data_IF_056648743236
#
_entry.id   IF_056648743236
#
_cell.length_a   1.000
_cell.length_b   1.000
_cell.length_c   1.000
_cell.angle_alpha   90.00
_cell.angle_beta   90.00
_cell.angle_gamma   90.00
#
_symmetry.space_group_name_H-M   'P 1'
#
loop_
_entity.id
_entity.type
_entity.pdbx_description
1 polymer ?
#
# COMPACT_ATOMS: atom_id res chain seq x y z
N UNK A 1 19.73 -19.05 18.76
CA UNK A 1 20.21 -18.46 18.15
C UNK A 1 19.21 -16.84 17.74
N UNK A 2 18.88 -15.80 18.22
CA UNK A 2 18.28 -14.97 18.03
C UNK A 2 18.07 -15.29 16.23
N UNK A 3 17.25 -14.68 15.59
CA UNK A 3 16.43 -14.34 14.45
C UNK A 3 17.40 -13.14 14.16
N UNK A 4 17.79 -13.01 12.29
CA UNK A 4 18.45 -11.75 11.89
C UNK A 4 17.90 -10.96 11.67
N UNK A 5 17.71 -9.58 11.99
CA UNK A 5 17.04 -8.63 11.90
C UNK A 5 17.31 -7.59 10.90
N UNK A 6 15.89 -6.69 9.75
CA UNK A 6 16.35 -6.34 9.21
C UNK A 6 15.67 -4.76 9.66
N UNK A 7 16.95 -3.66 9.12
CA UNK A 7 15.97 -2.76 9.80
C UNK A 7 15.84 -1.74 8.09
N UNK A 8 14.58 -1.05 8.20
CA UNK A 8 14.26 -0.04 6.88
C UNK A 8 14.67 0.96 7.73
N UNK A 9 15.78 1.94 7.40
CA UNK A 9 16.58 3.08 8.20
C UNK A 9 16.61 4.13 6.73
N UNK A 10 15.21 4.10 6.07
CA UNK A 10 15.23 5.76 5.19
C UNK A 10 13.71 5.54 4.45
N UNK A 11 12.97 6.23 4.98
CA UNK A 11 12.06 6.81 4.51
C UNK A 11 11.65 6.97 2.73
N UNK A 12 10.92 7.18 1.75
CA UNK A 12 11.13 6.86 0.64
C UNK A 12 9.30 7.22 -0.40
N UNK A 13 9.52 8.38 -0.63
CA UNK A 13 8.16 8.98 -1.03
C UNK A 13 6.86 9.36 -0.12
N UNK A 14 5.27 9.31 -0.44
CA UNK A 14 4.40 9.19 -0.02
C UNK A 14 3.97 7.85 0.82
N UNK A 15 2.92 7.28 1.16
CA UNK A 15 2.13 6.11 1.75
C UNK A 15 2.02 5.13 0.77
N UNK A 16 2.09 5.20 -0.58
CA UNK A 16 1.75 4.26 -1.26
C UNK A 16 3.50 3.68 -1.71
N UNK A 17 4.22 4.44 -1.62
CA UNK A 17 5.71 4.00 -1.96
C UNK A 17 6.35 2.95 -0.74
N UNK A 18 6.24 3.96 0.44
CA UNK A 18 6.20 3.58 1.66
C UNK A 18 5.81 1.81 1.79
N UNK A 19 4.36 1.74 1.50
CA UNK A 19 4.14 0.55 1.56
C UNK A 19 4.89 -0.72 0.52
N UNK A 20 4.80 -0.09 -0.11
CA UNK A 20 5.44 -1.20 -1.01
C UNK A 20 6.52 -1.80 -1.04
N UNK A 21 7.54 -0.72 -0.18
CA UNK A 21 9.00 -1.33 0.35
C UNK A 21 8.73 -2.00 1.02
N UNK A 22 7.48 -1.28 2.33
CA UNK A 22 7.65 -2.53 3.62
C UNK A 22 6.68 -4.09 3.49
N UNK A 23 5.88 -3.70 2.35
CA UNK A 23 5.52 -5.05 1.86
C UNK A 23 6.81 -6.27 1.32
N UNK A 24 7.47 -5.72 0.01
CA UNK A 24 8.57 -6.44 0.02
C UNK A 24 9.04 -6.88 1.04
N UNK A 25 9.60 -6.46 1.82
CA UNK A 25 10.41 -6.69 3.25
C UNK A 25 10.15 -7.61 4.19
N UNK A 26 8.41 -7.24 4.28
CA UNK A 26 7.94 -7.86 4.92
C UNK A 26 7.66 -9.74 4.55
N UNK A 27 7.68 -9.68 3.28
CA UNK A 27 7.64 -10.86 2.49
C UNK A 27 8.92 -11.92 2.53
N UNK A 28 10.11 -11.14 2.15
CA UNK A 28 11.42 -11.29 2.43
C UNK A 28 11.93 -11.63 4.20
N UNK A 29 11.40 -10.92 5.12
CA UNK A 29 11.43 -11.19 6.19
C UNK A 29 10.79 -12.70 6.74
N UNK A 30 9.58 -12.73 6.48
CA UNK A 30 8.76 -13.91 6.33
C UNK A 30 9.46 -15.15 5.64
N UNK A 31 9.86 -14.76 5.04
CA UNK A 31 10.69 -16.15 4.27
C UNK A 31 12.42 -16.03 4.70
N UNK A 32 12.95 -15.32 5.23
CA UNK A 32 14.12 -15.64 5.95
C UNK A 32 14.21 -16.02 6.98
N UNK A 33 12.72 -15.84 8.12
CA UNK A 33 12.40 -16.23 9.55
C UNK A 33 13.05 -14.80 10.04
N UNK A 34 13.46 -13.51 9.50
CA UNK A 34 14.15 -12.70 10.31
C UNK A 34 12.66 -11.78 10.76
N UNK A 35 13.44 -10.56 12.04
CA UNK A 35 12.32 -9.80 12.45
C UNK A 35 13.08 -8.70 11.14
N UNK A 36 11.60 -8.00 11.24
CA UNK A 36 11.70 -6.83 10.19
C UNK A 36 11.56 -5.53 11.53
N UNK A 37 12.23 -4.35 11.28
CA UNK A 37 11.89 -3.19 11.88
C UNK A 37 11.93 -1.93 11.22
N UNK A 38 10.79 -1.16 11.03
CA UNK A 38 10.42 -0.17 10.11
C UNK A 38 10.04 1.25 10.59
N UNK A 39 11.36 2.05 11.68
CA UNK A 39 10.81 2.91 12.34
C UNK A 39 10.82 4.11 11.39
N UNK A 40 10.71 4.19 10.05
CA UNK A 40 10.63 4.98 9.03
C UNK A 40 9.67 5.15 8.42
N UNK A 41 8.39 4.01 8.75
CA UNK A 41 6.80 3.89 8.81
C UNK A 41 6.36 5.15 9.70
N UNK A 42 6.81 5.86 10.77
CA UNK A 42 6.10 6.66 11.83
C UNK A 42 5.31 7.30 11.30
N UNK A 43 5.06 7.94 10.48
CA UNK A 43 4.44 8.75 9.71
C UNK A 43 2.95 8.19 9.70
N UNK A 44 2.89 6.75 8.80
CA UNK A 44 1.54 6.35 8.63
C UNK A 44 1.50 4.99 9.61
N UNK A 45 2.46 5.05 10.39
CA UNK A 45 2.01 3.62 11.72
C UNK A 45 0.82 3.76 12.12
N UNK A 46 -0.01 4.85 12.70
CA UNK A 46 -1.40 4.98 13.75
C UNK A 46 -2.07 4.86 12.33
N UNK A 47 -2.11 4.53 11.19
CA UNK A 47 -3.23 3.87 9.79
C UNK A 47 -3.52 2.82 10.28
N UNK A 48 -2.41 1.93 10.41
CA UNK A 48 -2.70 0.48 10.51
C UNK A 48 -3.06 -0.11 12.13
N UNK A 49 -3.52 -1.43 12.06
CA UNK A 49 -3.29 -2.19 12.92
C UNK A 49 -2.82 -2.39 13.93
N UNK A 50 -1.59 -3.30 13.41
CA UNK A 50 -0.39 -3.89 13.79
C UNK A 50 0.90 -3.01 13.98
N UNK A 51 0.64 -1.69 13.26
CA UNK A 51 1.69 -0.75 13.58
C UNK A 51 1.21 0.45 14.61
N UNK A 52 0.08 0.77 14.45
CA UNK A 52 -0.56 1.80 15.75
C UNK A 52 0.09 2.04 17.16
N UNK A 53 0.47 0.95 18.10
CA UNK A 53 0.70 0.63 18.95
C UNK A 53 2.76 0.48 19.41
N UNK A 54 2.92 0.09 18.02
CA UNK A 54 4.34 -0.33 18.02
C UNK A 54 5.55 1.09 17.62
N UNK A 55 6.40 1.57 18.74
CA UNK A 55 7.39 2.71 17.96
C UNK A 55 8.24 1.81 17.01
N UNK A 56 8.45 0.59 16.63
CA UNK A 56 9.12 0.30 15.40
C UNK A 56 8.85 -0.34 14.77
N UNK A 57 7.45 -0.25 14.22
CA UNK A 57 6.23 -0.84 13.55
C UNK A 57 7.00 -2.35 13.05
N UNK A 58 7.00 -3.21 13.76
CA UNK A 58 7.92 -4.42 13.56
C UNK A 58 6.94 -5.30 12.66
N UNK A 59 7.62 -6.70 12.55
CA UNK A 59 6.81 -7.97 11.90
C UNK A 59 8.20 -8.87 12.23
N UNK A 60 7.67 -10.22 12.90
CA UNK A 60 5.97 -10.38 12.97
C UNK A 60 5.38 -9.42 14.44
N UNK A 61 4.26 -9.09 14.50
CA UNK A 61 3.67 -8.35 15.73
C UNK A 61 4.03 -9.46 17.20
N UNK A 62 5.31 -8.65 17.94
CA UNK A 62 4.90 -9.11 19.30
C UNK A 62 3.97 -8.95 20.27
N UNK A 63 2.77 -9.86 20.07
CA UNK A 63 1.78 -10.13 21.01
C UNK A 63 2.39 -10.94 22.30
N UNK A 64 2.14 -9.98 23.26
CA UNK A 64 2.64 -9.95 24.99
C UNK A 64 1.68 -11.29 25.33
N UNK A 65 0.91 -12.09 24.56
CA UNK A 65 0.04 -12.81 24.72
C UNK A 65 0.08 -14.51 25.07
N UNK A 66 1.28 -14.51 23.93
CA UNK A 66 1.78 -15.79 23.84
C UNK A 66 2.35 -16.67 24.89
N UNK A 67 2.57 -15.72 26.21
CA UNK A 67 2.78 -16.79 27.92
C UNK A 67 1.92 -16.22 28.92
N UNK A 68 0.81 -15.44 28.51
CA UNK A 68 -0.14 -15.43 29.94
C UNK A 68 -1.55 -15.66 29.84
N UNK A 69 -2.10 -16.27 30.33
CA UNK A 69 -3.64 -17.05 30.47
C UNK A 69 -4.58 -15.96 30.64
N UNK A 70 -3.82 -14.83 31.34
CA UNK A 70 -4.74 -13.79 31.71
C UNK A 70 -4.85 -12.32 30.58
N UNK A 71 -5.95 -12.39 30.24
CA UNK A 71 -6.36 -11.45 29.11
C UNK A 71 -6.33 -9.81 29.83
N UNK A 72 -5.49 -9.28 29.03
CA UNK A 72 -4.92 -7.74 30.20
C UNK A 72 -6.62 -6.54 29.90
N UNK A 73 -6.22 -6.54 31.19
CA UNK A 73 -7.45 -5.27 31.64
C UNK A 73 -7.37 -3.86 30.38
N UNK A 74 -8.30 -3.02 30.05
CA UNK A 74 -8.18 -2.47 29.34
C UNK A 74 -7.64 -1.47 29.90
N UNK A 75 -6.64 -1.22 31.05
CA UNK A 75 -6.21 -0.19 31.77
C UNK A 75 -4.20 -0.66 31.20
N UNK A 76 -4.18 -1.32 30.82
CA UNK A 76 -2.98 -1.98 30.48
C UNK A 76 -2.68 -2.10 29.00
N UNK A 77 -3.21 -1.42 28.52
CA UNK A 77 -3.05 -1.14 26.68
C UNK A 77 -1.53 -0.05 27.16
N UNK A 78 -0.30 -0.87 26.46
CA UNK A 78 0.79 0.39 26.63
C UNK A 78 0.16 1.72 25.85
N UNK A 79 0.20 2.46 26.61
CA UNK A 79 -0.06 3.89 25.39
C UNK A 79 0.37 4.24 24.21
N UNK A 80 -0.17 4.32 23.59
CA UNK A 80 0.12 4.34 21.98
C UNK A 80 1.64 5.01 21.76
N UNK A 81 2.70 4.87 20.97
CA UNK A 81 3.88 5.73 21.26
C UNK A 81 3.80 7.27 20.33
N UNK A 82 4.06 8.27 20.91
CA UNK A 82 3.72 9.48 20.58
C UNK A 82 4.34 9.89 19.13
N UNK A 83 4.04 10.43 18.12
CA UNK A 83 4.48 11.20 16.77
C UNK A 83 6.06 11.74 17.48
N UNK A 84 6.44 12.36 18.19
CA UNK A 84 7.53 12.74 18.44
C UNK A 84 8.31 11.90 19.02
N UNK A 85 8.28 10.93 19.55
CA UNK A 85 9.29 9.66 19.84
C UNK A 85 9.42 8.50 18.51
N UNK A 86 8.26 8.26 17.82
CA UNK A 86 8.31 7.83 16.55
C UNK A 86 9.02 8.77 15.45
N UNK A 87 8.78 10.14 15.28
CA UNK A 87 10.20 10.75 14.40
C UNK A 87 11.51 11.02 14.93
N UNK A 88 11.79 10.67 16.27
CA UNK A 88 13.20 10.90 16.67
C UNK A 88 13.89 9.49 16.16
N UNK A 89 12.80 8.42 16.65
CA UNK A 89 13.61 7.34 16.55
C UNK A 89 13.92 6.88 15.01
N UNK A 90 13.22 7.07 14.13
CA UNK A 90 13.04 7.24 12.05
C UNK A 90 14.14 8.42 12.00
N UNK A 91 14.18 9.38 12.81
CA UNK A 91 15.60 10.47 12.21
C UNK A 91 17.09 9.57 12.97
N UNK A 92 17.16 9.45 14.08
CA UNK A 92 18.33 8.70 14.94
C UNK A 92 18.87 7.40 13.60
N UNK A 93 17.97 6.64 13.73
CA UNK A 93 18.45 5.46 12.68
C UNK A 93 19.10 5.93 11.45
N UNK A 94 18.18 6.90 10.85
CA UNK A 94 18.33 7.09 9.53
C UNK A 94 19.87 7.95 9.36
N UNK A 95 20.19 8.83 10.48
CA UNK A 95 21.27 9.32 10.42
C UNK A 95 22.67 8.37 10.60
N UNK A 96 21.94 7.70 11.43
CA UNK A 96 23.28 6.20 11.75
C UNK A 96 23.60 5.44 10.85
N UNK A 97 22.57 5.31 10.01
CA UNK A 97 22.81 4.67 8.49
C UNK A 97 23.50 5.24 8.08
N UNK A 98 23.14 6.68 7.85
CA UNK A 98 24.44 7.30 6.32
C UNK A 98 25.33 7.60 7.15
N UNK A 99 25.80 7.75 7.94
CA UNK A 99 27.33 7.68 8.82
C UNK A 99 27.44 6.54 8.64
N UNK A 100 27.30 5.03 9.42
CA UNK A 100 27.79 3.94 8.94
C UNK A 100 27.86 3.78 7.23
N UNK A 101 27.43 4.19 6.59
CA UNK A 101 27.38 3.35 5.05
C UNK A 101 28.93 4.23 4.56
N UNK A 102 28.29 5.51 5.05
CA UNK A 102 29.82 6.97 4.65
C UNK A 102 30.80 6.33 5.19
N UNK A 103 31.30 5.34 6.57
CA UNK A 103 32.82 5.00 6.92
C UNK A 103 32.91 3.75 6.80
N UNK A 104 31.94 2.73 5.92
CA UNK A 104 31.83 1.46 5.57
C UNK A 104 32.12 0.25 6.72
N UNK A 105 31.61 1.28 7.20
CA UNK A 105 31.46 0.31 9.08
C UNK A 105 30.57 -1.40 8.40
N UNK A 106 31.58 -2.11 8.84
CA UNK A 106 30.39 -3.41 8.95
C UNK A 106 31.06 -4.24 9.85
N UNK A 107 30.20 -5.32 10.65
CA UNK A 107 30.64 -5.83 12.46
C UNK A 107 29.57 -7.17 11.83
N UNK A 108 30.36 -8.20 12.30
CA UNK A 108 29.06 -9.37 12.61
C UNK A 108 28.04 -8.59 13.26
N UNK A 109 27.76 -7.91 14.15
CA UNK A 109 26.87 -7.52 15.11
C UNK A 109 25.56 -6.41 14.22
N UNK A 110 26.39 -6.03 13.26
CA UNK A 110 25.61 -4.65 12.31
C UNK A 110 26.04 -4.67 10.98
N UNK A 111 25.63 -4.74 10.13
CA UNK A 111 25.95 -4.17 8.63
C UNK A 111 24.62 -3.13 7.99
N UNK A 112 25.33 -2.95 6.89
CA UNK A 112 24.33 -2.10 6.24
C UNK A 112 24.59 -2.10 4.59
N UNK A 113 23.14 -2.39 4.07
CA UNK A 113 23.04 -2.44 3.02
C UNK A 113 22.92 -1.08 2.05
N UNK A 114 23.24 -0.57 1.52
CA UNK A 114 22.93 0.89 0.84
C UNK A 114 22.44 0.81 -0.97
N UNK A 115 21.93 1.42 -1.37
CA UNK A 115 21.33 1.01 -2.81
C UNK A 115 21.57 2.81 -3.65
N UNK A 116 22.21 2.67 -4.61
CA UNK A 116 22.87 3.96 -5.34
C UNK A 116 21.28 4.36 -5.53
N UNK A 117 20.78 5.43 -6.68
CA UNK A 117 19.55 6.12 -7.08
C UNK A 117 19.37 4.73 -8.24
N UNK A 118 18.01 4.64 -8.53
CA UNK A 118 17.84 3.49 -9.22
C UNK A 118 18.57 2.23 -9.59
N UNK A 119 19.20 1.74 -8.79
CA UNK A 119 19.63 0.22 -8.13
C UNK A 119 18.89 -0.47 -7.45
N UNK A 120 18.51 -1.85 -7.78
CA UNK A 120 17.23 -2.47 -7.58
C UNK A 120 18.20 -4.12 -7.04
N UNK A 121 17.54 -4.64 -5.57
CA UNK A 121 18.14 -5.78 -5.19
C UNK A 121 17.27 -6.52 -4.77
N UNK A 122 17.35 -7.56 -5.45
CA UNK A 122 16.26 -8.74 -5.77
C UNK A 122 16.40 -9.28 -4.32
N UNK A 123 15.63 -9.59 -3.79
CA UNK A 123 15.35 -9.67 -1.40
C UNK A 123 15.55 -11.66 -2.40
N UNK A 124 15.35 -11.98 -3.03
CA UNK A 124 15.27 -13.38 -3.80
C UNK A 124 16.80 -13.76 -3.94
N UNK A 125 17.70 -12.62 -4.07
CA UNK A 125 18.81 -13.24 -4.35
C UNK A 125 20.02 -13.81 -2.92
N UNK A 126 20.14 -14.65 -3.76
CA UNK A 126 21.48 -15.45 -2.43
C UNK A 126 22.64 -14.14 -2.10
N UNK A 127 22.89 -13.10 -2.78
CA UNK A 127 23.08 -12.09 -2.64
C UNK A 127 22.89 -11.13 -1.09
N UNK A 128 21.76 -11.07 -1.08
CA UNK A 128 20.63 -10.29 0.31
C UNK A 128 20.59 -11.90 1.15
N UNK A 129 20.55 -13.02 1.05
CA UNK A 129 20.32 -13.69 2.33
C UNK A 129 22.00 -13.82 2.61
N UNK A 130 22.72 -14.14 1.98
CA UNK A 130 23.96 -13.93 2.69
C UNK A 130 24.49 -12.80 3.17
N UNK A 131 23.93 -11.12 3.03
CA UNK A 131 24.34 -10.22 3.44
C UNK A 131 23.14 -10.49 4.91
N UNK A 132 22.26 -10.49 4.62
CA UNK A 132 21.40 -10.70 6.23
C UNK A 132 21.93 -11.80 6.77
N UNK A 133 22.44 -13.09 6.64
CA UNK A 133 22.98 -14.06 7.43
C UNK A 133 24.46 -13.63 7.85
N UNK A 134 25.20 -12.65 7.38
CA UNK A 134 26.39 -12.43 7.79
C UNK A 134 26.71 -11.24 9.78
N UNK A 135 25.11 -11.00 9.41
CA UNK A 135 25.34 -9.87 10.42
C UNK A 135 23.85 -10.26 11.38
N UNK A 136 23.79 -10.04 12.74
CA UNK A 136 23.06 -9.74 13.50
C UNK A 136 22.07 -8.56 13.39
N UNK A 137 21.77 -7.57 12.47
CA UNK A 137 21.62 -6.35 12.08
C UNK A 137 21.45 -5.95 10.87
N UNK A 138 20.79 -5.69 9.68
CA UNK A 138 21.06 -5.12 8.24
C UNK A 138 20.38 -4.20 8.48
N UNK A 139 20.63 -2.91 8.22
CA UNK A 139 20.67 -1.71 8.02
C UNK A 139 20.51 -1.77 6.28
N UNK A 140 18.86 -1.16 6.11
CA UNK A 140 18.63 -1.06 4.52
C UNK A 140 18.59 0.35 4.16
N UNK A 141 19.37 0.66 3.45
CA UNK A 141 19.08 2.25 2.86
C UNK A 141 19.02 2.27 1.22
N UNK A 142 17.25 2.06 0.63
CA UNK A 142 17.68 1.87 -0.71
C UNK A 142 15.97 2.22 -0.95
N UNK A 143 15.27 2.32 -2.27
CA UNK A 143 14.34 2.23 -2.37
C UNK A 143 13.80 0.82 -3.01
N UNK A 144 14.67 0.52 -4.13
CA UNK A 144 13.99 -0.78 -4.93
C UNK A 144 14.62 -1.76 -4.18
N UNK A 145 14.29 -2.15 -2.82
CA UNK A 145 14.15 -3.78 -2.32
C UNK A 145 13.24 -4.29 -2.42
N UNK A 146 13.18 -4.80 -3.64
CA UNK A 146 12.35 -5.65 -4.36
C UNK A 146 11.79 -7.54 -4.36
N UNK A 147 10.94 -7.93 -4.29
CA UNK A 147 11.14 -9.59 -4.83
C UNK A 147 9.22 -9.88 -5.00
N UNK A 148 9.46 -9.85 -6.55
CA UNK A 148 8.31 -10.23 -7.09
C UNK A 148 7.51 -11.56 -6.44
N UNK A 149 8.44 -12.88 -6.93
CA UNK A 149 8.32 -14.31 -5.98
C UNK A 149 8.24 -13.67 -4.88
N UNK A 150 9.26 -13.69 -4.10
CA UNK A 150 8.38 -13.27 -2.41
C UNK A 150 7.48 -12.76 -2.38
N UNK A 151 7.03 -10.97 -2.72
CA UNK A 151 5.92 -10.78 -2.12
C UNK A 151 4.87 -11.38 -2.69
N UNK A 152 4.47 -11.81 -4.02
CA UNK A 152 3.55 -13.06 -4.47
C UNK A 152 3.39 -14.40 -3.46
N UNK A 153 3.86 -15.10 -3.05
CA UNK A 153 4.40 -16.11 -2.14
C UNK A 153 4.16 -15.91 -0.54
N UNK A 154 3.95 -14.70 -0.30
CA UNK A 154 3.60 -13.83 1.29
C UNK A 154 2.61 -13.15 1.09
N UNK A 155 1.81 -12.83 0.21
CA UNK A 155 0.99 -12.03 0.02
C UNK A 155 -0.09 -11.79 0.76
N UNK A 156 -0.50 -12.57 1.56
CA UNK A 156 -1.77 -12.83 2.59
C UNK A 156 -1.16 -12.40 3.50
N UNK A 157 0.21 -12.54 4.15
CA UNK A 157 0.69 -12.38 5.50
C UNK A 157 1.24 -10.47 5.25
N UNK A 158 1.50 -10.30 4.02
CA UNK A 158 1.59 -8.83 3.76
C UNK A 158 0.38 -7.34 4.02
N UNK A 159 -0.94 -8.79 3.59
CA UNK A 159 -2.42 -7.93 3.79
C UNK A 159 -2.74 -7.65 4.89
N UNK A 160 -2.22 -9.02 5.41
CA UNK A 160 -2.71 -9.09 7.43
C UNK A 160 -2.14 -8.30 7.87
N UNK A 161 -0.79 -7.90 7.78
CA UNK A 161 0.05 -7.09 8.88
C UNK A 161 -0.29 -5.77 8.57
N UNK A 162 -0.40 -5.52 6.85
CA UNK A 162 -0.79 -4.05 6.80
C UNK A 162 -2.54 -3.37 6.37
N UNK A 163 -3.34 -4.26 7.49
CA UNK A 163 -4.67 -4.02 7.74
C UNK A 163 -4.50 -2.57 8.41
N UNK A 164 -5.85 -2.11 7.55
CA UNK A 164 -6.00 -0.44 8.23
C UNK A 164 -6.68 -0.19 9.53
N UNK A 165 -6.46 0.44 9.90
CA UNK A 165 -7.07 0.09 11.39
C UNK A 165 -8.29 0.51 11.82
N UNK A 166 -9.27 0.01 12.84
CA UNK A 166 -10.81 -0.04 12.69
C UNK A 166 -11.53 1.27 11.87
N UNK A 167 -11.53 2.13 13.38
CA UNK A 167 -12.10 3.79 12.65
C UNK A 167 -11.68 3.82 10.88
N UNK A 168 -10.66 3.58 10.35
CA UNK A 168 -10.66 4.03 9.11
C UNK A 168 -11.55 2.51 8.09
N UNK A 169 -11.68 1.24 8.51
CA UNK A 169 -12.18 0.52 7.95
C UNK A 169 -13.81 0.99 8.01
N UNK A 170 -14.35 1.28 9.03
CA UNK A 170 -15.54 1.66 9.12
C UNK A 170 -16.27 2.82 8.10
N UNK A 171 -15.19 3.82 8.00
CA UNK A 171 -15.25 4.80 7.04
C UNK A 171 -14.96 4.17 5.53
N UNK A 172 -14.42 3.89 5.76
CA UNK A 172 -14.13 2.28 4.32
C UNK A 172 -15.63 1.63 4.02
N UNK A 173 -16.00 0.95 4.88
CA UNK A 173 -17.57 0.41 4.50
C UNK A 173 -18.44 1.55 4.16
N UNK A 174 -18.35 2.08 5.09
CA UNK A 174 -19.62 3.02 4.71
C UNK A 174 -19.57 3.82 3.35
N UNK A 175 -18.56 4.15 2.81
CA UNK A 175 -18.22 4.26 1.43
C UNK A 175 -18.61 3.75 0.15
N UNK A 176 -17.93 2.54 0.80
CA UNK A 176 -18.12 1.38 -0.48
C UNK A 176 -19.65 0.56 -0.32
N UNK A 177 -20.38 0.70 0.91
CA UNK A 177 -21.81 0.36 1.21
C UNK A 177 -22.92 1.63 0.47
N UNK A 178 -22.82 2.62 0.61
CA UNK A 178 -23.23 4.07 -0.29
C UNK A 178 -23.08 3.40 -1.58
N UNK A 179 -22.09 3.35 -2.31
CA UNK A 179 -21.54 2.94 -3.54
C UNK A 179 -22.41 2.17 -4.22
N UNK A 180 -22.32 0.97 -3.45
CA UNK A 180 -22.76 -0.27 -3.79
C UNK A 180 -24.14 -0.15 -3.99
N UNK A 181 -25.32 0.82 -3.49
CA UNK A 181 -26.24 0.25 -3.17
C UNK A 181 -27.26 0.55 -4.18
N UNK A 182 -27.05 1.10 -5.38
CA UNK A 182 -27.82 1.00 -6.77
C UNK A 182 -27.14 0.56 -7.88
N UNK A 183 -25.93 -0.90 -8.02
CA UNK A 183 -24.98 -0.81 -8.60
C UNK A 183 -24.62 -2.22 -8.77
N UNK A 184 -24.17 -2.30 -10.03
CA UNK A 184 -23.72 -3.90 -10.92
C UNK A 184 -22.44 -3.85 -10.51
N UNK A 185 -21.71 -2.89 -11.03
CA UNK A 185 -20.36 -2.78 -11.10
C UNK A 185 -19.88 -1.10 -10.47
N UNK A 186 -19.02 -1.78 -9.91
CA UNK A 186 -18.31 -0.78 -9.33
C UNK A 186 -16.83 -0.13 -10.00
N UNK A 187 -17.05 1.03 -9.92
CA UNK A 187 -15.47 1.22 -10.80
C UNK A 187 -14.43 2.27 -10.16
N UNK A 188 -13.08 1.63 -9.51
CA UNK A 188 -12.44 2.75 -8.98
C UNK A 188 -11.35 4.05 -9.92
N UNK A 189 -12.07 4.98 -9.86
CA UNK A 189 -11.32 6.76 -10.83
C UNK A 189 -9.88 6.95 -9.50
N UNK A 190 -8.97 6.84 -10.23
CA UNK A 190 -7.78 7.44 -9.39
C UNK A 190 -7.82 8.70 -10.25
N UNK A 191 -8.12 9.95 -9.71
CA UNK A 191 -7.30 10.92 -10.40
C UNK A 191 -6.35 11.72 -9.57
N UNK A 192 -5.31 11.15 -10.28
CA UNK A 192 -4.16 12.31 -9.95
C UNK A 192 -3.99 13.00 -10.39
N UNK A 193 -3.67 14.09 -9.93
CA UNK A 193 -3.52 15.62 -9.78
C UNK A 193 -1.96 16.08 -8.93
N UNK A 194 -1.85 17.55 -7.99
CA UNK A 194 -0.95 17.48 -7.37
C UNK A 194 0.19 17.47 -7.84
N UNK A 195 1.27 16.99 -7.61
CA UNK A 195 2.64 16.46 -7.56
C UNK A 195 3.08 15.91 -9.36
N UNK A 196 1.52 15.52 -9.69
CA UNK A 196 1.49 15.13 -11.44
C UNK A 196 1.67 16.47 -12.20
N UNK A 197 1.61 17.22 -11.86
CA UNK A 197 1.51 18.29 -12.50
C UNK A 197 2.88 18.83 -13.16
N UNK A 198 3.81 18.70 -12.25
CA UNK A 198 5.34 18.41 -12.50
C UNK A 198 6.16 17.30 -12.75
N UNK A 199 5.47 15.89 -12.26
CA UNK A 199 6.44 14.88 -12.21
C UNK A 199 6.22 14.60 -13.65
N UNK A 200 7.77 13.60 -13.68
CA UNK A 200 7.87 13.53 -15.86
C UNK A 200 7.54 14.53 -16.60
N UNK A 201 7.35 15.90 -16.22
CA UNK A 201 7.18 16.78 -17.32
C UNK A 201 5.75 17.13 -17.60
N UNK A 202 4.93 16.73 -16.14
CA UNK A 202 3.33 16.62 -16.28
C UNK A 202 2.71 15.49 -17.49
N UNK A 203 3.55 14.01 -17.79
CA UNK A 203 3.22 13.60 -18.72
C UNK A 203 1.59 13.13 -18.27
N UNK A 204 1.60 12.34 -17.16
CA UNK A 204 0.51 11.83 -16.25
C UNK A 204 -0.40 12.53 -15.88
N UNK A 205 -0.21 14.08 -16.00
CA UNK A 205 -1.35 15.01 -15.77
C UNK A 205 -2.67 15.11 -16.49
N UNK A 206 -3.65 14.16 -16.28
CA UNK A 206 -4.76 14.13 -17.13
C UNK A 206 -6.14 15.46 -16.80
N UNK A 207 -6.57 15.60 -17.99
CA UNK A 207 -8.07 16.69 -17.63
C UNK A 207 -8.84 16.05 -17.40
N UNK A 208 -10.06 16.66 -16.82
CA UNK A 208 -11.60 15.66 -17.07
C UNK A 208 -11.96 15.26 -17.96
N UNK A 209 -11.43 15.85 -19.29
CA UNK A 209 -11.98 15.23 -20.49
C UNK A 209 -11.83 14.28 -20.82
N UNK A 210 -9.97 13.92 -20.64
CA UNK A 210 -9.35 12.35 -20.73
C UNK A 210 -10.48 11.31 -20.15
N UNK A 211 -10.32 11.71 -18.15
CA UNK A 211 -11.18 11.22 -17.38
C UNK A 211 -12.50 10.86 -18.03
N UNK A 212 -13.66 11.73 -18.25
CA UNK A 212 -14.92 11.63 -18.56
C UNK A 212 -15.19 10.57 -19.78
N UNK A 213 -13.80 10.63 -20.79
CA UNK A 213 -14.26 9.09 -21.98
C UNK A 213 -13.56 8.52 -21.87
N UNK A 214 -12.80 7.87 -20.73
CA UNK A 214 -12.36 6.91 -20.17
C UNK A 214 -13.27 6.28 -19.40
N UNK A 215 -14.29 7.12 -18.92
CA UNK A 215 -15.34 6.21 -17.80
C UNK A 215 -16.72 5.98 -18.93
N UNK A 216 -16.46 6.67 -20.09
CA UNK A 216 -18.14 6.75 -20.93
C UNK A 216 -17.95 4.91 -21.62
N UNK A 217 -16.41 5.03 -21.79
CA UNK A 217 -15.71 3.66 -22.87
C UNK A 217 -15.64 2.50 -21.97
N UNK A 218 -15.45 2.51 -20.55
CA UNK A 218 -15.48 1.53 -19.53
C UNK A 218 -17.02 1.43 -19.00
N UNK A 219 -17.99 2.30 -18.88
CA UNK A 219 -18.96 1.91 -19.05
C UNK A 219 -19.87 1.27 -20.32
N UNK A 220 -19.77 1.56 -21.50
CA UNK A 220 -20.07 0.75 -22.67
C UNK A 220 -19.89 -0.74 -23.04
N UNK A 221 -18.89 -0.97 -21.66
CA UNK A 221 -18.52 -2.46 -22.37
C UNK A 221 -19.48 -3.10 -21.25
N UNK A 222 -20.24 -2.73 -20.48
CA UNK A 222 -20.91 -3.59 -19.55
C UNK A 222 -22.59 -4.06 -19.87
N UNK A 223 -22.88 -4.02 -21.15
CA UNK A 223 -24.37 -4.25 -21.67
C UNK A 223 -25.50 -3.80 -20.77
N UNK A 224 -25.07 -2.84 -20.69
CA UNK A 224 -26.60 -1.92 -19.73
C UNK A 224 -26.97 -2.16 -18.27
N UNK A 225 -25.94 -3.00 -17.49
CA UNK A 225 -25.56 -3.05 -16.12
C UNK A 225 -25.72 -1.59 -15.58
N UNK A 226 -25.90 -1.11 -14.46
CA UNK A 226 -25.87 -0.25 -13.79
C UNK A 226 -24.27 0.11 -13.27
N UNK A 227 -23.12 1.20 -13.79
CA UNK A 227 -22.16 0.91 -13.53
C UNK A 227 -21.76 2.43 -12.27
N UNK A 228 -21.29 2.31 -11.47
CA UNK A 228 -21.28 3.70 -10.76
C UNK A 228 -19.48 3.44 -10.25
N UNK A 229 -18.81 5.01 -11.00
CA UNK A 229 -17.52 5.40 -10.33
C UNK A 229 -17.07 5.81 -8.74
N UNK A 230 -16.63 5.47 -8.49
CA UNK A 230 -15.69 6.16 -7.24
C UNK A 230 -14.68 6.39 -7.43
N UNK A 231 -14.59 7.67 -7.45
CA UNK A 231 -13.77 8.73 -7.71
C UNK A 231 -12.92 9.64 -6.43
N UNK A 232 -11.61 8.83 -6.49
CA UNK A 232 -10.46 9.23 -5.58
C UNK A 232 -9.55 10.02 -5.90
N UNK A 233 -9.06 11.44 -5.57
CA UNK A 233 -8.60 12.19 -6.24
C UNK A 233 -8.00 13.08 -5.15
N UNK A 234 -6.23 13.90 -5.01
CA UNK A 234 -5.75 14.80 -4.15
C UNK A 234 -6.08 16.43 -4.63
N UNK A 235 -6.99 16.67 -5.38
CA UNK A 235 -7.80 17.41 -5.92
C UNK A 235 -9.17 17.64 -5.92
N UNK A 236 -9.90 18.93 -5.28
CA UNK A 236 -11.16 19.21 -5.40
C UNK A 236 -11.75 18.52 -7.22
N UNK A 237 -13.17 17.60 -7.02
CA UNK A 237 -13.32 17.32 -8.53
C UNK A 237 -14.94 17.55 -8.23
N UNK A 238 -14.87 18.24 -9.68
CA UNK A 238 -16.48 18.79 -9.95
C UNK A 238 -17.20 17.63 -10.73
N UNK A 239 -18.46 17.47 -10.13
CA UNK A 239 -19.51 16.43 -10.53
C UNK A 239 -19.95 16.94 -12.10
N UNK A 240 -20.25 17.90 -12.06
CA UNK A 240 -20.75 19.09 -13.48
C UNK A 240 -19.61 18.25 -14.90
N UNK A 241 -18.40 17.93 -14.47
CA UNK A 241 -17.57 17.60 -15.72
C UNK A 241 -17.52 16.35 -16.41
N UNK A 242 -19.05 15.57 -15.61
CA UNK A 242 -18.86 14.36 -15.74
C UNK A 242 -20.75 13.98 -15.98
N UNK A 243 -21.05 14.47 -17.05
CA UNK A 243 -22.39 14.24 -17.27
C UNK A 243 -22.71 12.93 -17.83
N UNK A 244 -24.15 12.44 -17.62
CA UNK A 244 -24.65 10.88 -17.98
C UNK A 244 -23.76 9.78 -17.08
N UNK A 245 -22.87 9.95 -15.88
CA UNK A 245 -22.37 8.87 -14.82
C UNK A 245 -22.88 9.24 -14.01
N UNK A 246 -23.18 8.35 -13.33
CA UNK A 246 -22.66 7.91 -11.86
C UNK A 246 -21.47 8.02 -10.56
N UNK A 247 -21.43 9.42 -10.28
CA UNK A 247 -19.97 9.09 -9.30
C UNK A 247 -20.36 8.86 -8.25
N UNK A 248 -19.35 8.63 -7.02
CA UNK A 248 -19.19 8.86 -5.65
C UNK A 248 -17.93 9.08 -5.21
N UNK A 249 -17.86 9.92 -4.64
CA UNK A 249 -16.44 10.43 -4.28
C UNK A 249 -16.02 9.63 -3.20
N UNK A 250 -14.81 9.51 -3.49
CA UNK A 250 -14.41 8.82 -2.13
C UNK A 250 -14.48 9.43 -0.75
N UNK A 251 -14.06 9.42 0.48
CA UNK A 251 -13.51 9.56 1.99
C UNK A 251 -13.24 10.82 1.83
N UNK A 252 -12.32 11.25 0.82
CA UNK A 252 -11.19 12.01 0.66
C UNK A 252 -9.78 12.42 1.91
N UNK A 253 -9.83 11.02 2.77
CA UNK A 253 -8.87 10.74 3.52
C UNK A 253 -7.42 9.38 2.68
N UNK A 254 -6.52 10.12 2.62
CA UNK A 254 -5.77 9.67 2.04
C UNK A 254 -5.32 7.87 2.00
N UNK A 255 -5.06 7.26 3.25
CA UNK A 255 -5.72 5.64 3.39
C UNK A 255 -6.99 5.21 2.88
N UNK A 256 -7.99 6.01 3.27
CA UNK A 256 -9.53 5.59 2.90
C UNK A 256 -10.05 5.44 1.41
N UNK A 257 -9.48 6.27 1.08
CA UNK A 257 -9.51 6.07 -0.43
C UNK A 257 -8.58 4.86 -1.05
N UNK A 258 -7.41 5.01 -0.82
CA UNK A 258 -6.58 3.86 -1.52
C UNK A 258 -7.33 2.61 -1.18
N UNK A 259 -7.95 2.40 0.24
CA UNK A 259 -8.72 0.96 0.17
C UNK A 259 -9.74 0.99 -0.13
N UNK A 260 -10.65 2.13 -0.32
CA UNK A 260 -12.21 1.96 -0.93
C UNK A 260 -12.18 1.86 -2.32
N UNK A 261 -10.64 2.26 -2.94
CA UNK A 261 -10.47 1.70 -4.28
C UNK A 261 -10.44 0.40 -4.40
N UNK A 262 -9.63 -0.16 -3.62
CA UNK A 262 -9.11 -1.40 -3.43
C UNK A 262 -10.46 -2.56 -3.29
N UNK A 263 -11.52 -2.06 -3.09
CA UNK A 263 -12.87 -2.78 -2.64
C UNK A 263 -13.92 -2.72 -3.94
N UNK A 264 -13.29 -1.95 -5.00
CA UNK A 264 -13.88 -1.50 -6.28
C UNK A 264 -13.44 -3.21 -7.29
N UNK A 265 -14.74 -3.51 -8.23
CA UNK A 265 -14.68 -4.25 -9.19
C UNK A 265 -13.21 -4.23 -10.11
N UNK A 266 -12.58 -3.07 -10.53
CA UNK A 266 -12.02 -2.93 -11.86
C UNK A 266 -11.68 -1.62 -11.55
N UNK A 267 -10.26 -0.87 -11.51
CA UNK A 267 -9.58 0.26 -11.50
C UNK A 267 -9.26 0.89 -12.68
N UNK A 268 -9.11 2.51 -12.64
CA UNK A 268 -8.41 2.57 -14.08
C UNK A 268 -7.73 3.84 -13.25
N UNK A 269 -6.62 4.74 -13.81
CA UNK A 269 -6.15 6.05 -13.26
C UNK A 269 -4.40 5.82 -13.57
N UNK A 270 -3.67 6.49 -13.37
CA UNK A 270 -2.63 7.13 -13.97
C UNK A 270 -1.62 5.51 -13.09
N UNK A 271 -0.19 5.60 -13.88
CA UNK A 271 0.96 4.97 -13.21
C UNK A 271 0.90 5.80 -11.71
N UNK A 272 0.72 4.75 -10.53
CA UNK A 272 1.23 5.49 -9.57
C UNK A 272 0.99 3.96 -8.45
N UNK A 273 2.23 4.39 -7.20
CA UNK A 273 2.52 3.60 -6.59
C UNK A 273 1.00 3.35 -5.65
N UNK A 274 -0.17 4.50 -5.64
CA UNK A 274 -0.98 4.61 -4.68
C UNK A 274 -2.06 3.37 -4.98
N UNK A 275 -2.28 3.30 -6.52
CA UNK A 275 -3.31 2.76 -6.91
C UNK A 275 -2.86 1.23 -7.41
N UNK A 276 -1.74 1.14 -7.72
CA UNK A 276 -1.05 0.10 -7.73
C UNK A 276 -0.76 -1.28 -6.20
N UNK A 277 -0.94 -0.04 -5.44
CA UNK A 277 -0.94 -0.90 -3.89
C UNK A 277 -2.21 -1.21 -3.55
N UNK A 278 -3.74 -0.51 -3.75
CA UNK A 278 -4.66 -0.71 -3.69
C UNK A 278 -5.44 -1.87 -4.58
N UNK A 279 -4.56 -1.90 -5.78
CA UNK A 279 -5.21 -3.29 -6.59
C UNK A 279 -4.11 -4.55 -6.11
N UNK A 280 -3.07 -4.45 -5.33
CA UNK A 280 -2.49 -5.50 -4.23
C UNK A 280 -3.50 -5.91 -3.42
N UNK A 281 -3.73 -4.93 -2.89
CA UNK A 281 -4.88 -5.08 -1.32
C UNK A 281 -6.15 -5.94 -1.65
N UNK A 282 -6.84 -5.45 -2.97
CA UNK A 282 -7.85 -5.91 -2.88
C UNK A 282 -7.85 -7.21 -3.99
N UNK A 283 -6.76 -7.37 -4.76
CA UNK A 283 -6.50 -8.25 -5.54
C UNK A 283 -7.80 -8.29 -6.98
N UNK A 284 -7.80 -6.48 -7.03
CA UNK A 284 -8.20 -6.22 -8.37
C UNK A 284 -7.80 -6.15 -9.44
N UNK A 285 -8.35 -5.71 -10.66
CA UNK A 285 -7.74 -5.52 -11.92
C UNK A 285 -7.39 -3.84 -12.00
N UNK A 286 -6.56 -3.50 -12.28
CA UNK A 286 -6.19 -2.19 -12.42
C UNK A 286 -5.95 -2.39 -14.11
N UNK A 287 -5.95 -0.97 -15.15
CA UNK A 287 -5.43 -0.60 -16.00
C UNK A 287 -4.65 0.76 -15.75
N UNK A 288 -3.70 0.88 -16.10
CA UNK A 288 -2.61 1.97 -15.49
C UNK A 288 -3.10 2.77 -17.30
N UNK A 289 -4.00 4.11 -17.52
CA UNK A 289 -3.70 4.77 -18.53
C UNK A 289 -2.04 5.66 -18.73
N UNK A 290 -1.84 5.23 -19.34
CA UNK A 290 0.07 6.18 -19.69
C UNK A 290 -0.04 7.61 -20.45
N UNK A 291 -0.73 7.54 -21.27
CA UNK A 291 -1.05 8.71 -22.35
C UNK A 291 -2.20 9.35 -22.64
N UNK A 292 -2.80 10.19 -23.05
CA UNK A 292 -4.15 11.23 -23.29
C UNK A 292 -4.71 10.17 -24.06
N UNK A 293 -4.30 9.55 -25.05
CA UNK A 293 -4.98 8.49 -26.49
C UNK A 293 -5.22 7.22 -25.86
N UNK A 294 -4.92 6.89 -24.62
CA UNK A 294 -5.38 5.81 -24.28
C UNK A 294 -6.82 5.84 -24.28
N UNK A 295 -7.32 3.67 -24.54
CA UNK A 295 -8.58 3.68 -24.36
C UNK A 295 -8.74 2.53 -23.06
N UNK A 296 -9.96 2.72 -22.63
CA UNK A 296 -9.98 1.60 -21.17
C UNK A 296 -10.68 0.08 -21.95
N UNK A 297 -9.87 -1.07 -21.77
CA UNK A 297 -10.38 -2.27 -21.77
C UNK A 297 -10.27 -2.92 -20.66
N UNK A 298 -12.00 -3.14 -20.07
CA UNK A 298 -12.22 -4.12 -19.17
C UNK A 298 -11.63 -5.16 -18.94
N UNK A 299 -10.90 -6.19 -18.45
CA UNK A 299 -11.22 -7.28 -18.90
C UNK A 299 -12.46 -8.35 -18.68
N UNK A 300 -12.13 -9.26 -19.81
CA UNK A 300 -13.44 -9.98 -20.24
C UNK A 300 -14.07 -10.75 -18.54
N UNK A 301 -13.11 -11.12 -17.27
CA UNK A 301 -13.45 -11.76 -16.44
C UNK A 301 -14.53 -10.82 -15.58
N UNK A 302 -14.43 -9.58 -15.52
CA UNK A 302 -15.25 -8.61 -14.67
C UNK A 302 -16.23 -8.29 -15.63
N UNK A 303 -15.96 -8.48 -17.10
CA UNK A 303 -17.38 -7.80 -17.89
C UNK A 303 -18.39 -8.87 -17.69
N UNK A 304 -18.01 -10.17 -17.89
CA UNK A 304 -18.84 -11.57 -17.76
C UNK A 304 -19.55 -11.91 -16.23
N UNK A 305 -18.97 -11.48 -15.56
CA UNK A 305 -18.91 -11.34 -14.12
C UNK A 305 -20.64 -11.67 -13.56
N UNK A 306 -21.34 -12.78 -13.79
CA UNK A 306 -23.08 -12.82 -13.72
C UNK A 306 -22.82 -12.68 -12.06
N UNK A 307 -23.96 -12.13 -11.38
CA UNK A 307 -24.08 -12.23 -10.08
C UNK A 307 -24.60 -13.65 -9.47
N UNK A 308 -22.90 -14.09 -8.38
CA UNK A 308 -22.93 -15.49 -8.08
C UNK A 308 -23.72 -15.21 -6.70
N UNK A 309 -25.25 -14.95 -6.68
CA UNK A 309 -25.71 -14.47 -5.28
C UNK A 309 -26.78 -15.55 -5.09
N UNK A 310 -27.05 -16.26 -6.35
CA UNK A 310 -27.90 -17.51 -6.35
C UNK A 310 -27.73 -18.97 -5.96
N UNK A 311 -26.58 -19.65 -6.07
CA UNK A 311 -26.12 -20.83 -5.96
C UNK A 311 -25.86 -21.76 -5.17
N UNK A 312 -25.94 -21.13 -3.55
CA UNK A 312 -25.89 -21.44 -2.22
C UNK A 312 -26.84 -22.07 -1.62
N UNK A 313 -27.80 -21.84 -2.52
CA UNK A 313 -29.34 -22.54 -1.80
C UNK A 313 -30.15 -23.66 -2.45
N UNK A 314 -29.25 -24.77 -3.04
CA UNK A 314 -29.97 -25.73 -3.69
C UNK A 314 -29.37 -26.96 -2.97
#
# INVERSE_FOLDING_TARGET
MHPPQIIIARSYGQLGNRLFLYGHMIAAARHYGAELLNPCFAEYARLFETTAGDLWCRYPVVTAEADSQDKPSPADAAQAPSTRSRRLLAQAIERSAKLLAATRWNSRGLGVLKLGRDVACDLADSTFEQKLRSHRRLLTHGWLFRSETLFRRHADEVRSHLRPAECHRQNIARCITHARADTDVLVGVHIRRGDYATFQNGQYFFDDECYRRWMHQCAEQFDGRRVTFLVCSNAPVDAEQFPGLNIVQGPGHLLEDMYTLAETDFMIGPPSTFTGWAAFMGGNALQYLQSKTDSVSVPDRIVRRRDHTLESAA
#
